data_IF_812869853367
#
_entry.id   IF_812869853367
#
_cell.length_a   1.000
_cell.length_b   1.000
_cell.length_c   1.000
_cell.angle_alpha   90.00
_cell.angle_beta   90.00
_cell.angle_gamma   90.00
#
_symmetry.space_group_name_H-M   'P 1'
#
loop_
_entity.id
_entity.type
_entity.pdbx_description
1 polymer ?
#
# COMPACT_ATOMS: atom_id res chain seq x y z
N UNK A 1 -2.94 29.64 3.94
CA UNK A 1 -2.42 28.32 3.46
C UNK A 1 -1.25 28.87 2.85
N UNK A 2 -0.14 28.26 3.03
CA UNK A 2 1.27 28.24 2.43
C UNK A 2 1.73 28.30 0.74
N UNK A 3 1.85 29.52 0.02
CA UNK A 3 2.30 29.35 -1.58
C UNK A 3 3.33 28.63 -1.66
N UNK A 4 3.79 28.01 -2.35
CA UNK A 4 5.21 26.95 -2.47
C UNK A 4 5.63 26.93 -3.85
N UNK A 5 6.55 27.63 -4.86
CA UNK A 5 7.06 27.46 -6.12
C UNK A 5 8.10 26.44 -5.50
N UNK A 6 8.14 24.84 -6.14
CA UNK A 6 8.86 24.64 -6.86
C UNK A 6 9.71 24.61 -7.87
N UNK A 7 10.88 25.23 -8.07
CA UNK A 7 11.33 26.37 -9.19
C UNK A 7 12.76 24.94 -9.49
N UNK A 8 12.16 24.50 -11.45
CA UNK A 8 12.98 24.70 -12.41
C UNK A 8 13.69 22.90 -11.85
N UNK A 9 12.70 22.55 -11.31
CA UNK A 9 13.18 21.16 -11.31
C UNK A 9 12.73 19.89 -12.59
N UNK A 10 13.05 18.99 -12.40
CA UNK A 10 13.14 17.43 -13.46
C UNK A 10 11.94 16.84 -13.19
N UNK A 11 10.39 17.57 -13.66
CA UNK A 11 9.11 17.04 -13.30
C UNK A 11 8.50 15.65 -14.07
N UNK A 12 8.28 14.45 -13.35
CA UNK A 12 7.87 13.50 -13.79
C UNK A 12 6.19 13.57 -12.92
N UNK A 13 5.45 13.78 -13.74
CA UNK A 13 4.00 13.86 -13.63
C UNK A 13 2.97 13.07 -13.15
N UNK A 14 3.87 11.49 -13.09
CA UNK A 14 2.68 10.69 -12.93
C UNK A 14 2.07 9.89 -13.43
N UNK A 15 2.16 10.22 -14.90
CA UNK A 15 1.00 9.85 -15.96
C UNK A 15 2.08 9.10 -16.86
N UNK A 16 3.16 8.65 -16.43
CA UNK A 16 4.16 7.62 -17.68
C UNK A 16 5.14 8.58 -18.84
N UNK A 17 4.56 9.41 -18.74
CA UNK A 17 5.02 10.84 -19.63
C UNK A 17 6.33 11.37 -19.69
N UNK A 18 7.17 11.62 -20.57
CA UNK A 18 8.56 11.66 -20.59
C UNK A 18 8.92 12.59 -19.61
N UNK A 19 9.60 13.15 -18.73
CA UNK A 19 10.04 14.08 -18.06
C UNK A 19 10.02 15.26 -18.46
N UNK A 20 9.44 16.45 -18.03
CA UNK A 20 9.42 17.71 -18.54
C UNK A 20 10.62 18.56 -17.37
N UNK A 21 12.11 18.70 -18.17
CA UNK A 21 13.00 19.12 -17.95
C UNK A 21 12.87 20.93 -17.39
N UNK A 22 13.21 21.39 -16.33
CA UNK A 22 13.47 22.61 -15.59
C UNK A 22 11.81 23.33 -15.43
N UNK A 23 11.29 22.74 -14.88
CA UNK A 23 9.64 22.99 -15.29
C UNK A 23 9.44 23.63 -13.30
N UNK A 24 8.77 24.32 -13.20
CA UNK A 24 8.24 24.68 -12.58
C UNK A 24 6.71 24.20 -11.95
N UNK A 25 6.32 23.95 -10.51
CA UNK A 25 5.15 23.45 -10.00
C UNK A 25 4.71 24.34 -8.82
N UNK A 26 3.92 25.27 -8.77
CA UNK A 26 3.24 26.22 -7.83
C UNK A 26 1.92 25.45 -7.57
N UNK A 27 1.75 25.78 -6.22
CA UNK A 27 0.81 25.14 -5.21
C UNK A 27 0.37 26.17 -4.43
N UNK A 28 -0.58 26.13 -4.04
CA UNK A 28 -1.51 27.38 -2.96
C UNK A 28 -2.30 25.95 -2.19
N UNK A 29 -2.21 26.30 -0.69
CA UNK A 29 -2.40 24.83 -0.11
C UNK A 29 -2.06 23.74 -0.31
N UNK A 30 -3.58 23.25 -0.29
CA UNK A 30 -3.71 21.45 -0.51
C UNK A 30 -3.81 21.52 -2.28
N UNK A 31 -3.62 22.10 -3.18
CA UNK A 31 -3.78 21.89 -4.83
C UNK A 31 -3.34 22.81 -5.46
N UNK A 32 -2.44 21.87 -6.65
CA UNK A 32 -1.27 21.94 -7.84
C UNK A 32 -2.07 23.22 -8.18
N UNK A 33 -1.45 24.59 -8.58
CA UNK A 33 -2.16 25.33 -9.47
C UNK A 33 -1.98 25.89 -10.68
N UNK A 34 -0.17 25.62 -10.95
CA UNK A 34 0.07 25.43 -11.94
C UNK A 34 1.34 25.25 -12.10
N UNK A 35 1.65 24.95 -13.43
CA UNK A 35 2.44 24.03 -13.56
C UNK A 35 3.51 24.83 -14.76
N UNK A 36 4.93 24.77 -14.91
CA UNK A 36 5.61 25.34 -16.05
C UNK A 36 5.76 26.70 -16.00
N UNK A 37 5.42 27.19 -17.12
CA UNK A 37 5.67 28.54 -17.43
C UNK A 37 4.72 29.62 -16.40
N UNK A 38 3.29 28.72 -16.74
CA UNK A 38 2.37 29.54 -15.94
C UNK A 38 2.71 29.63 -14.19
N UNK A 39 3.33 28.82 -14.07
CA UNK A 39 3.58 28.54 -12.17
C UNK A 39 4.58 29.55 -11.89
N UNK A 40 5.57 30.10 -12.85
CA UNK A 40 6.85 31.04 -12.75
C UNK A 40 6.00 32.35 -12.90
N UNK A 41 4.96 32.49 -13.74
CA UNK A 41 3.90 34.05 -13.94
C UNK A 41 2.82 34.04 -12.79
N UNK A 42 2.30 33.28 -12.06
CA UNK A 42 1.52 33.11 -11.40
C UNK A 42 2.03 33.52 -9.57
N UNK A 43 3.48 32.89 -9.55
CA UNK A 43 4.46 33.28 -8.47
C UNK A 43 4.55 34.89 -8.70
N UNK A 44 5.32 35.19 -9.83
CA UNK A 44 5.82 36.68 -9.31
C UNK A 44 4.53 37.44 -9.48
N UNK A 45 3.39 37.31 -9.78
CA UNK A 45 2.18 38.28 -9.60
C UNK A 45 1.27 37.68 -8.53
N UNK A 46 1.88 37.01 -7.67
CA UNK A 46 1.58 36.73 -6.06
C UNK A 46 3.13 37.26 -5.41
N UNK A 47 3.91 37.17 -5.77
CA UNK A 47 5.08 38.59 -5.13
C UNK A 47 5.61 37.50 -3.64
N UNK A 48 6.15 38.70 -2.87
CA UNK A 48 6.37 37.95 -1.47
C UNK A 48 5.98 37.06 -0.93
N UNK A 49 4.73 37.26 -1.04
CA UNK A 49 4.38 35.68 0.21
C UNK A 49 4.42 34.35 -1.11
N UNK A 50 4.90 33.98 -1.64
CA UNK A 50 5.34 32.89 -1.68
C UNK A 50 7.07 32.68 -1.58
N UNK A 51 6.18 30.80 -1.12
CA UNK A 51 7.64 30.24 -0.32
C UNK A 51 8.17 29.58 -1.81
N UNK A 52 9.55 29.75 -2.03
CA UNK A 52 10.55 29.35 -3.41
C UNK A 52 11.05 28.31 -2.82
N UNK A 53 11.25 27.39 -3.72
CA UNK A 53 12.35 25.95 -3.27
C UNK A 53 13.01 25.64 -4.46
N UNK A 54 14.27 26.10 -4.24
CA UNK A 54 15.05 26.07 -5.91
C UNK A 54 15.16 24.19 -5.60
N UNK A 55 14.41 23.53 -7.06
CA UNK A 55 14.88 22.27 -7.45
C UNK A 55 15.63 22.20 -8.69
N UNK A 56 15.90 22.98 -8.80
CA UNK A 56 17.52 22.61 -9.92
C UNK A 56 18.59 21.78 -9.94
N UNK A 57 18.01 20.47 -11.18
CA UNK A 57 18.93 19.21 -10.90
C UNK A 57 18.67 18.22 -9.67
N UNK A 58 16.97 18.57 -9.35
CA UNK A 58 16.27 17.60 -8.45
C UNK A 58 15.05 17.29 -9.45
N UNK A 59 14.93 15.73 -8.97
CA UNK A 59 13.88 15.21 -9.36
C UNK A 59 12.41 15.87 -8.97
N UNK A 60 10.93 16.59 -9.08
CA UNK A 60 10.34 16.32 -8.54
C UNK A 60 8.59 15.57 -9.20
N UNK A 61 8.47 15.41 -8.28
CA UNK A 61 7.10 13.87 -8.94
C UNK A 61 6.35 13.79 -7.93
N UNK A 62 5.12 13.49 -8.11
CA UNK A 62 4.10 13.09 -7.38
C UNK A 62 4.75 12.04 -5.92
N UNK A 63 3.80 12.73 -4.83
CA UNK A 63 4.30 11.69 -3.62
C UNK A 63 3.69 10.25 -3.58
N UNK A 64 4.86 9.16 -3.32
CA UNK A 64 4.38 7.55 -3.26
C UNK A 64 2.90 7.08 -2.56
N UNK A 65 2.10 6.25 -3.39
CA UNK A 65 1.24 6.14 -2.55
C UNK A 65 1.28 4.32 -2.18
N UNK A 66 0.95 4.40 -1.59
CA UNK A 66 1.07 2.38 -1.14
C UNK A 66 -0.39 2.09 -1.19
N UNK A 67 -0.45 0.92 -2.05
CA UNK A 67 -1.57 0.91 -2.40
C UNK A 67 -2.00 -0.69 -0.81
N UNK A 68 -1.00 -1.22 -0.08
CA UNK A 68 -1.29 -2.27 0.83
C UNK A 68 -0.64 -2.15 1.98
N UNK A 69 -0.94 -1.72 3.02
CA UNK A 69 -0.18 -1.33 4.29
C UNK A 69 -1.31 -1.84 5.51
N UNK A 70 -0.46 -2.29 6.72
CA UNK A 70 -0.97 -3.03 7.67
C UNK A 70 -0.77 -2.11 8.52
N UNK A 71 -1.42 -0.82 9.30
CA UNK A 71 -0.87 0.25 9.79
C UNK A 71 -0.96 0.08 11.60
N UNK A 72 -1.73 -1.23 11.77
CA UNK A 72 -2.02 -1.30 13.03
C UNK A 72 -1.08 -2.43 13.34
N UNK A 73 -0.08 -3.24 12.88
CA UNK A 73 0.31 -4.83 12.79
C UNK A 73 1.37 -4.34 13.68
N UNK A 74 2.24 -3.59 13.65
CA UNK A 74 3.38 -3.37 14.65
C UNK A 74 4.78 -3.62 14.59
N UNK A 75 4.96 -4.79 13.07
CA UNK A 75 5.80 -5.11 12.82
C UNK A 75 6.23 -6.28 13.58
N UNK A 76 5.43 -7.58 13.62
CA UNK A 76 5.27 -8.79 14.44
C UNK A 76 6.08 -9.86 13.72
N UNK A 77 7.48 -10.66 13.61
CA UNK A 77 8.09 -11.54 13.47
C UNK A 77 7.65 -13.07 13.57
N UNK A 78 5.89 -12.91 13.48
CA UNK A 78 5.87 -14.05 13.56
C UNK A 78 4.14 -13.39 13.74
N UNK A 79 2.50 -14.92 13.28
CA UNK A 79 2.08 -15.07 13.66
C UNK A 79 1.13 -14.60 14.97
N UNK A 80 1.95 -15.95 16.13
CA UNK A 80 1.90 -15.55 17.29
C UNK A 80 2.00 -13.66 18.08
N UNK A 81 2.17 -13.39 17.01
CA UNK A 81 2.89 -11.90 18.04
C UNK A 81 1.58 -11.26 17.32
N UNK A 82 0.97 -11.58 16.11
CA UNK A 82 0.27 -11.09 15.47
C UNK A 82 -1.16 -11.16 15.94
N UNK A 83 -2.05 -12.29 16.55
CA UNK A 83 -2.69 -12.31 16.91
C UNK A 83 -3.03 -12.26 18.02
N UNK A 84 -1.76 -12.61 19.17
CA UNK A 84 -2.09 -12.88 20.22
C UNK A 84 -1.89 -12.21 21.41
N UNK A 85 -1.22 -10.49 21.08
CA UNK A 85 -0.63 -10.17 22.43
C UNK A 85 -0.88 -8.67 22.01
N UNK A 86 -1.66 -8.22 21.47
CA UNK A 86 -2.24 -6.53 21.25
C UNK A 86 -3.24 -5.90 21.84
N UNK A 87 -3.32 -5.27 22.70
CA UNK A 87 -4.09 -3.94 23.03
C UNK A 87 -4.69 -2.99 22.50
N UNK A 88 -5.38 -2.96 22.36
CA UNK A 88 -6.07 -1.90 21.75
C UNK A 88 -5.65 -0.04 21.76
N UNK A 89 -5.86 -0.08 23.09
CA UNK A 89 -4.79 1.54 23.05
C UNK A 89 -3.43 1.46 22.59
N UNK A 90 -2.87 0.35 22.88
CA UNK A 90 -1.58 0.83 22.55
C UNK A 90 -1.19 0.54 21.09
N UNK A 91 -2.02 -0.48 20.80
CA UNK A 91 -2.12 -0.61 19.42
C UNK A 91 -2.46 0.95 18.23
N UNK A 92 -3.60 1.84 19.13
CA UNK A 92 -3.72 2.90 18.04
C UNK A 92 -2.64 3.98 18.81
N UNK A 93 -1.95 3.96 19.48
CA UNK A 93 -0.72 4.52 19.72
C UNK A 93 0.38 4.11 18.81
N UNK A 94 0.80 3.26 18.71
CA UNK A 94 1.68 2.41 17.77
C UNK A 94 0.96 2.50 16.08
N UNK A 95 -0.04 2.86 15.98
CA UNK A 95 -0.24 2.97 14.33
C UNK A 95 0.18 4.44 14.15
N UNK A 96 -0.62 5.39 15.21
CA UNK A 96 0.14 7.06 14.96
C UNK A 96 1.32 6.89 14.64
N UNK A 97 2.19 6.31 15.52
CA UNK A 97 3.83 6.16 15.05
C UNK A 97 4.29 5.82 13.63
N UNK A 98 3.58 4.23 13.48
CA UNK A 98 3.38 3.58 12.40
C UNK A 98 3.09 5.30 10.66
N UNK A 99 2.31 5.74 11.19
CA UNK A 99 1.71 6.78 10.21
C UNK A 99 2.96 7.74 9.65
N UNK A 100 3.35 8.10 10.76
CA UNK A 100 4.59 9.26 10.85
C UNK A 100 6.21 7.99 9.96
N UNK A 101 6.40 7.41 10.15
CA UNK A 101 7.23 6.65 9.69
C UNK A 101 6.98 6.91 8.23
N UNK A 102 6.07 5.57 8.07
CA UNK A 102 5.33 6.15 6.26
C UNK A 102 5.30 7.24 5.55
N UNK A 103 4.99 8.25 6.26
CA UNK A 103 5.14 9.76 5.73
C UNK A 103 6.34 10.12 5.48
N UNK A 104 7.75 9.92 6.01
CA UNK A 104 8.91 9.87 6.12
C UNK A 104 9.89 9.40 4.69
N UNK A 105 9.13 8.19 4.63
CA UNK A 105 9.33 7.31 3.37
C UNK A 105 8.72 8.00 1.76
N UNK A 106 8.54 9.43 2.03
CA UNK A 106 8.07 9.70 0.85
C UNK A 106 6.64 9.74 0.69
N UNK A 107 6.12 8.74 1.20
CA UNK A 107 4.32 8.02 0.97
C UNK A 107 3.51 9.08 2.09
N UNK A 108 3.10 9.79 0.48
CA UNK A 108 1.59 10.89 0.84
C UNK A 108 0.29 10.20 0.34
N UNK A 109 -0.06 9.16 0.53
CA UNK A 109 -1.04 8.05 0.87
C UNK A 109 -1.33 6.95 0.36
N UNK A 110 -1.96 6.47 1.39
CA UNK A 110 -1.73 4.90 1.68
C UNK A 110 -3.64 3.98 1.72
N UNK A 111 -3.27 2.49 1.54
CA UNK A 111 -4.38 2.28 2.19
C UNK A 111 -4.38 1.59 3.31
N UNK A 112 -4.68 1.25 4.66
CA UNK A 112 -4.80 -0.02 5.21
C UNK A 112 -5.96 -0.61 5.23
N UNK A 113 -5.25 -1.96 4.16
CA UNK A 113 -6.51 -3.21 3.60
C UNK A 113 -6.85 -3.54 4.71
N UNK A 114 -6.46 -4.07 5.95
CA UNK A 114 -7.16 -4.37 6.89
C UNK A 114 -6.13 -4.29 8.68
N UNK A 115 -6.89 -4.64 9.49
CA UNK A 115 -6.05 -3.51 10.91
C UNK A 115 -6.67 -3.95 12.06
N UNK A 116 -6.22 -3.92 13.27
CA UNK A 116 -6.18 -4.28 14.28
C UNK A 116 -7.59 -3.72 15.22
N UNK A 117 -8.51 -4.19 15.72
CA UNK A 117 -9.70 -3.25 16.27
C UNK A 117 -10.36 -2.48 15.96
N UNK A 118 -10.45 -2.61 14.67
CA UNK A 118 -11.42 -0.97 14.19
C UNK A 118 -10.68 0.37 14.08
N UNK A 119 -9.03 0.28 14.38
CA UNK A 119 -8.51 1.08 14.60
C UNK A 119 -8.33 2.49 13.37
N UNK A 120 -8.25 1.66 11.99
CA UNK A 120 -7.44 2.46 11.14
C UNK A 120 -8.68 3.61 10.73
N UNK A 121 -10.01 3.46 10.58
CA UNK A 121 -10.71 4.85 10.77
C UNK A 121 -10.56 5.60 11.61
N UNK A 122 -10.58 5.09 12.71
CA UNK A 122 -10.56 6.59 13.65
C UNK A 122 -8.83 6.98 13.84
N UNK A 123 -7.60 6.33 13.47
CA UNK A 123 -6.67 6.90 12.48
C UNK A 123 -6.50 7.92 11.37
N UNK A 124 -7.40 7.76 10.41
CA UNK A 124 -7.88 8.36 9.88
C UNK A 124 -8.45 9.63 9.75
N UNK A 125 -9.64 9.47 10.88
CA UNK A 125 -9.97 10.71 10.87
C UNK A 125 -9.29 11.80 11.93
N UNK A 126 -8.46 10.75 13.06
CA UNK A 126 -7.17 11.75 13.50
C UNK A 126 -6.72 12.38 12.69
N UNK A 127 -6.30 11.52 11.75
CA UNK A 127 -4.82 12.55 10.74
C UNK A 127 -5.53 13.33 10.06
N UNK A 128 -7.00 13.70 9.29
CA UNK A 128 -7.73 14.25 8.72
C UNK A 128 -7.85 15.55 9.69
N UNK A 129 -8.23 15.39 10.84
CA UNK A 129 -8.42 16.48 11.96
C UNK A 129 -7.47 17.34 12.92
N UNK A 130 -6.12 16.83 11.93
CA UNK A 130 -4.82 17.53 12.46
C UNK A 130 -4.74 16.83 14.22
N UNK A 131 -4.74 15.89 14.11
CA UNK A 131 -5.01 15.55 16.09
C UNK A 131 -3.05 14.92 15.83
N UNK A 132 -3.24 14.25 15.02
CA UNK A 132 -1.76 13.31 14.83
C UNK A 132 -1.10 13.54 13.08
N UNK A 133 -0.05 13.31 13.08
CA UNK A 133 0.60 13.52 11.41
C UNK A 133 0.50 12.27 10.87
N UNK A 134 -0.11 12.36 9.56
CA UNK A 134 0.10 11.03 8.55
C UNK A 134 0.26 11.50 7.31
N UNK A 135 -0.06 10.61 5.86
CA UNK A 135 -0.53 10.51 4.98
C UNK A 135 -1.75 10.66 4.88
N UNK A 136 -2.40 10.99 3.60
CA UNK A 136 -3.93 10.46 3.62
C UNK A 136 -3.99 9.02 3.40
N UNK A 137 -5.67 8.52 4.09
CA UNK A 137 -5.31 7.50 4.24
C UNK A 137 -7.03 7.05 3.64
N UNK A 138 -7.13 5.56 3.39
CA UNK A 138 -8.57 4.89 3.78
C UNK A 138 -7.84 3.62 4.36
N UNK A 139 -9.03 3.28 4.94
CA UNK A 139 -8.58 2.00 5.51
C UNK A 139 -10.04 1.02 5.54
N UNK A 140 -9.67 -0.12 5.68
CA UNK A 140 -10.44 -1.36 6.03
C UNK A 140 -10.75 -0.93 7.76
N UNK A 141 -11.05 -2.39 8.47
CA UNK A 141 -11.39 -2.92 9.77
C UNK A 141 -11.16 -4.15 10.14
N UNK A 142 -11.59 -4.77 9.94
CA UNK A 142 -11.33 -6.21 10.40
C UNK A 142 -11.85 -7.33 9.18
N UNK A 143 -10.43 -7.96 9.30
CA UNK A 143 -10.86 -8.94 7.54
C UNK A 143 -11.37 -9.73 7.76
N UNK A 144 -12.75 -10.16 6.95
CA UNK A 144 -13.43 -11.08 6.84
C UNK A 144 -12.80 -12.35 6.97
N UNK A 145 -13.17 -13.22 7.65
CA UNK A 145 -12.45 -14.61 7.42
C UNK A 145 -13.69 -15.74 7.59
N UNK A 146 -13.79 -17.12 6.97
CA UNK A 146 -14.19 -18.29 7.50
C UNK A 146 -14.41 -18.69 9.09
N UNK A 147 -14.80 -19.85 9.38
CA UNK A 147 -14.64 -20.70 10.62
C UNK A 147 -13.01 -21.49 10.32
N UNK A 148 -13.17 -21.82 8.90
CA UNK A 148 -11.68 -22.38 8.73
C UNK A 148 -10.51 -21.09 9.01
N UNK A 149 -10.72 -20.16 8.85
CA UNK A 149 -9.78 -19.26 8.96
C UNK A 149 -9.01 -18.68 7.42
N UNK A 150 -7.87 -17.64 7.78
CA UNK A 150 -7.15 -17.28 6.81
C UNK A 150 -5.74 -17.14 6.89
N UNK A 151 -5.09 -16.24 6.27
CA UNK A 151 -3.46 -16.45 6.69
C UNK A 151 -3.38 -17.13 7.74
N UNK A 152 -3.73 -16.68 9.31
CA UNK A 152 -3.51 -17.37 10.29
C UNK A 152 -4.10 -18.68 10.92
N UNK A 153 -5.22 -19.13 10.65
CA UNK A 153 -5.49 -20.65 10.44
C UNK A 153 -6.11 -20.86 11.60
N UNK A 154 -5.42 -21.79 12.44
CA UNK A 154 -5.64 -22.49 13.78
C UNK A 154 -5.64 -21.69 14.49
N UNK A 155 -5.30 -20.21 14.43
CA UNK A 155 -4.74 -19.55 15.55
C UNK A 155 -6.17 -18.40 15.70
N UNK A 156 -7.16 -18.41 14.69
CA UNK A 156 -8.55 -17.91 14.64
C UNK A 156 -9.30 -18.34 15.27
N UNK A 157 -9.27 -17.48 16.42
CA UNK A 157 -10.73 -18.62 17.41
C UNK A 157 -11.98 -19.06 16.48
N UNK A 158 -12.68 -20.02 16.92
CA UNK A 158 -14.12 -20.20 16.18
C UNK A 158 -15.33 -19.43 16.26
N UNK A 159 -15.19 -18.33 17.03
CA UNK A 159 -16.07 -17.63 17.57
C UNK A 159 -15.68 -15.88 17.71
N UNK A 160 -16.61 -15.18 17.45
CA UNK A 160 -16.12 -13.55 17.62
C UNK A 160 -15.13 -13.05 16.82
N UNK A 161 -14.23 -12.44 17.41
CA UNK A 161 -12.94 -11.11 16.69
C UNK A 161 -11.68 -11.68 17.27
N UNK A 162 -10.66 -11.80 16.50
CA UNK A 162 -8.85 -11.88 16.97
C UNK A 162 -7.99 -11.00 16.45
N UNK A 163 -7.78 -9.93 16.76
CA UNK A 163 -6.89 -8.99 16.50
C UNK A 163 -7.76 -8.72 15.20
N UNK A 164 -7.00 -8.95 14.11
CA UNK A 164 -7.51 -8.09 12.93
C UNK A 164 -8.37 -9.56 12.05
N UNK A 165 -8.80 -10.10 12.47
CA UNK A 165 -9.73 -10.80 11.76
C UNK A 165 -11.54 -11.20 12.42
N UNK A 166 -12.43 -10.96 12.08
CA UNK A 166 -13.73 -11.27 11.95
C UNK A 166 -14.26 -12.75 11.50
N UNK A 167 -14.55 -13.44 12.36
CA UNK A 167 -14.95 -14.99 11.85
C UNK A 167 -16.71 -14.69 11.82
N UNK A 168 -16.99 -14.93 10.21
CA UNK A 168 -18.70 -15.15 9.72
C UNK A 168 -18.66 -16.48 9.08
N UNK A 169 -19.46 -17.61 9.54
CA UNK A 169 -20.23 -18.21 9.11
C UNK A 169 -21.28 -18.61 8.44
N UNK A 170 -21.88 -17.48 8.19
CA UNK A 170 -23.49 -17.56 7.91
C UNK A 170 -23.33 -16.32 6.80
N UNK A 171 -24.56 -16.75 5.72
CA UNK A 171 -24.77 -15.29 4.85
C UNK A 171 -25.38 -14.36 5.86
N UNK A 172 -26.25 -14.64 6.48
CA UNK A 172 -26.57 -13.42 7.71
C UNK A 172 -25.55 -12.61 8.24
N UNK A 173 -24.60 -13.64 9.01
CA UNK A 173 -23.05 -12.94 9.75
C UNK A 173 -22.28 -12.35 8.42
N UNK A 174 -22.31 -12.87 7.34
CA UNK A 174 -21.88 -11.51 6.23
C UNK A 174 -22.60 -10.51 5.88
N UNK A 175 -23.28 -10.14 5.80
CA UNK A 175 -24.59 -9.41 6.11
C UNK A 175 -24.48 -8.33 7.00
N UNK A 176 -24.15 -9.35 8.24
CA UNK A 176 -24.22 -7.75 9.66
C UNK A 176 -22.96 -7.51 9.50
N UNK A 177 -21.78 -8.19 9.40
CA UNK A 177 -20.29 -7.98 9.82
C UNK A 177 -20.33 -6.29 8.80
N UNK A 178 -20.36 -6.66 7.36
CA UNK A 178 -20.14 -5.84 5.98
C UNK A 178 -21.18 -4.58 6.65
N UNK A 179 -22.35 -4.57 7.27
CA UNK A 179 -22.95 -3.24 7.50
C UNK A 179 -21.98 -2.62 8.91
N UNK A 180 -22.23 -3.87 9.77
CA UNK A 180 -21.06 -3.48 11.01
C UNK A 180 -19.88 -2.53 10.62
N UNK A 181 -18.97 -3.06 9.54
CA UNK A 181 -17.81 -2.21 9.14
C UNK A 181 -18.11 -1.14 8.51
N UNK A 182 -18.83 -0.81 7.70
CA UNK A 182 -19.47 0.34 7.22
C UNK A 182 -19.81 1.37 8.19
N UNK A 183 -20.89 1.02 9.07
CA UNK A 183 -21.11 1.90 10.25
C UNK A 183 -20.18 2.25 10.97
N UNK A 184 -19.01 1.61 11.34
CA UNK A 184 -17.78 1.76 12.35
C UNK A 184 -16.68 2.66 11.12
N UNK A 185 -16.98 2.88 10.15
CA UNK A 185 -16.15 4.38 9.10
C UNK A 185 -15.36 3.32 7.87
N UNK A 186 -15.75 1.89 8.21
CA UNK A 186 -14.71 1.38 6.97
C UNK A 186 -14.68 2.00 5.47
N UNK A 187 -13.89 2.37 5.18
CA UNK A 187 -13.38 2.70 3.09
C UNK A 187 -13.53 1.62 2.15
N UNK A 188 -13.64 0.28 2.86
CA UNK A 188 -13.02 -0.81 1.67
C UNK A 188 -13.58 -1.96 3.08
N UNK A 189 -14.01 -3.57 2.08
CA UNK A 189 -14.40 -4.69 3.49
C UNK A 189 -13.12 -5.50 2.35
N UNK A 190 -12.44 -5.96 3.79
CA UNK A 190 -11.39 -6.68 3.10
C UNK A 190 -12.27 -8.33 3.82
N UNK A 191 -11.29 -9.05 3.07
CA UNK A 191 -11.99 -10.62 2.79
C UNK A 191 -10.12 -11.47 2.53
N UNK A 192 -10.43 -12.73 3.44
CA UNK A 192 -9.32 -13.54 3.23
C UNK A 192 -9.44 -14.68 2.47
N UNK A 193 -9.78 -14.70 1.13
CA UNK A 193 -10.15 -16.02 0.17
C UNK A 193 -9.54 -17.10 0.42
N UNK A 194 -8.59 -17.02 0.51
CA UNK A 194 -7.52 -18.61 0.98
C UNK A 194 -6.54 -18.11 2.44
N UNK A 195 -6.27 -19.48 2.23
CA UNK A 195 -4.91 -19.19 3.85
C UNK A 195 -5.08 -20.67 3.98
N UNK A 196 -3.98 -21.06 5.09
CA UNK A 196 -3.69 -21.96 5.48
C UNK A 196 -2.43 -22.54 4.60
N UNK A 197 -1.02 -22.27 4.81
CA UNK A 197 -0.07 -23.42 4.52
C UNK A 197 0.59 -23.44 3.51
N UNK A 198 1.97 -22.72 3.33
CA UNK A 198 2.63 -22.35 2.39
C UNK A 198 3.64 -23.64 2.20
N UNK A 199 3.31 -24.48 2.67
CA UNK A 199 3.62 -25.80 2.02
C UNK A 199 3.38 -26.95 1.24
N UNK A 200 1.84 -25.92 0.24
CA UNK A 200 1.41 -25.95 -1.20
C UNK A 200 1.56 -24.84 -2.16
N UNK A 201 1.89 -25.23 -3.37
CA UNK A 201 1.53 -24.84 -4.16
C UNK A 201 0.53 -24.02 -4.40
N UNK A 202 0.12 -22.49 -3.99
CA UNK A 202 -1.07 -21.69 -3.83
C UNK A 202 -1.43 -22.13 -1.97
N UNK A 203 -2.77 -21.10 -1.56
CA UNK A 203 -2.71 -21.61 -0.68
C UNK A 203 -4.62 -22.34 -0.30
N UNK A 204 -5.11 -23.11 0.34
CA UNK A 204 -6.62 -23.37 0.26
C UNK A 204 -7.55 -22.56 0.00
N UNK A 205 -8.22 -22.26 -0.83
CA UNK A 205 -9.62 -21.94 -0.43
C UNK A 205 -10.29 -21.72 0.89
N UNK A 206 -10.87 -21.03 1.09
CA UNK A 206 -11.73 -21.01 2.30
C UNK A 206 -13.15 -20.37 2.47
N UNK A 207 -13.50 -19.83 1.19
CA UNK A 207 -14.55 -19.07 0.76
C UNK A 207 -15.46 -19.89 -0.55
N UNK A 208 -16.51 -20.38 -0.41
CA UNK A 208 -17.69 -20.24 -1.72
C UNK A 208 -17.71 -18.59 -2.49
N UNK A 209 -18.19 -19.14 -4.00
CA UNK A 209 -18.10 -17.84 -4.99
C UNK A 209 -19.43 -17.47 -4.34
N UNK A 210 -20.24 -17.98 -3.81
CA UNK A 210 -21.48 -17.70 -3.17
C UNK A 210 -21.80 -16.78 -1.82
N UNK A 211 -20.70 -17.02 -1.26
CA UNK A 211 -20.42 -16.53 0.09
C UNK A 211 -19.77 -15.15 -0.26
N UNK A 212 -18.56 -15.01 -1.55
CA UNK A 212 -17.59 -13.88 -1.73
C UNK A 212 -18.91 -13.06 -2.24
N UNK A 213 -20.14 -13.42 -3.16
CA UNK A 213 -20.90 -12.42 -3.60
C UNK A 213 -21.92 -12.17 -2.92
N UNK A 214 -22.03 -12.41 -1.66
CA UNK A 214 -22.84 -11.54 -0.77
C UNK A 214 -22.19 -10.81 0.29
N UNK A 215 -21.05 -11.00 -0.10
CA UNK A 215 -19.91 -10.05 0.89
C UNK A 215 -19.87 -8.64 -0.20
N UNK A 216 -19.95 -9.11 -1.71
CA UNK A 216 -20.10 -8.11 -2.56
C UNK A 216 -21.05 -6.99 -2.29
N UNK A 217 -22.50 -7.81 -3.03
CA UNK A 217 -23.21 -7.20 -3.02
C UNK A 217 -23.49 -6.23 -2.22
N UNK A 218 -23.46 -7.02 -0.86
CA UNK A 218 -23.59 -5.78 0.51
C UNK A 218 -22.99 -4.90 0.31
N UNK A 219 -21.86 -4.90 0.14
CA UNK A 219 -20.77 -3.95 0.15
C UNK A 219 -21.13 -2.85 -1.00
N UNK A 220 -21.13 -3.26 -2.30
CA UNK A 220 -21.94 -2.46 -3.10
C UNK A 220 -22.86 -1.98 -2.94
N UNK A 221 -23.91 -1.89 -2.67
CA UNK A 221 -25.40 -1.91 -2.21
C UNK A 221 -24.90 -0.42 -1.32
N UNK A 222 -24.07 -0.62 -0.60
CA UNK A 222 -23.92 0.71 0.39
C UNK A 222 -22.93 1.39 0.14
N UNK A 223 -22.21 1.21 -1.13
CA UNK A 223 -21.27 2.37 -1.78
C UNK A 223 -19.62 1.94 -1.46
N UNK A 224 -19.12 1.03 -0.96
CA UNK A 224 -18.04 0.74 -0.28
C UNK A 224 -17.91 -0.46 -0.78
N UNK A 225 -16.11 -1.16 -1.72
CA UNK A 225 -15.62 -1.98 -2.46
C UNK A 225 -15.42 -2.65 -1.41
N UNK A 226 -15.12 -4.18 -1.89
CA UNK A 226 -14.48 -5.41 -1.79
C UNK A 226 -12.76 -5.53 -2.05
N UNK A 227 -12.30 -5.83 -1.04
CA UNK A 227 -10.42 -6.47 -1.67
C UNK A 227 -10.48 -7.63 -0.87
N UNK A 228 -10.05 -8.07 -1.75
CA UNK A 228 -9.64 -9.93 -1.08
C UNK A 228 -7.75 -10.30 -1.39
N UNK A 229 -7.73 -10.79 -0.05
CA UNK A 229 -6.46 -11.66 -0.22
C UNK A 229 -6.75 -12.72 -0.88
N UNK A 230 -5.74 -13.15 -2.04
CA UNK A 230 -6.24 -14.44 -3.03
C UNK A 230 -4.89 -15.02 -3.00
N UNK A 231 -4.43 -16.01 -3.49
CA UNK A 231 -3.33 -17.11 -3.34
C UNK A 231 -3.65 -18.32 -4.43
N UNK A 232 -3.62 -18.28 -5.68
CA UNK A 232 -4.67 -19.70 -6.21
C UNK A 232 -5.09 -18.86 -7.72
N UNK A 233 -5.02 -19.93 -8.18
CA UNK A 233 -6.49 -19.40 -9.41
C UNK A 233 -7.62 -19.83 -9.36
N UNK A 234 -8.25 -21.03 -8.79
CA UNK A 234 -9.05 -20.95 -8.61
C UNK A 234 -10.08 -19.94 -7.98
N UNK A 235 -8.96 -20.14 -6.69
CA UNK A 235 -9.70 -18.10 -5.61
C UNK A 235 -9.99 -16.71 -6.17
N UNK A 236 -8.87 -16.92 -7.12
CA UNK A 236 -8.64 -15.49 -8.07
C UNK A 236 -9.69 -15.24 -8.67
N UNK A 237 -10.32 -16.67 -9.34
CA UNK A 237 -11.22 -16.58 -10.49
C UNK A 237 -12.75 -16.26 -9.59
N UNK A 238 -12.99 -17.01 -8.53
CA UNK A 238 -14.07 -16.39 -7.86
C UNK A 238 -14.07 -15.57 -7.49
N UNK A 239 -13.35 -15.05 -6.98
CA UNK A 239 -12.76 -13.24 -6.76
C UNK A 239 -13.62 -12.68 -8.08
N UNK A 240 -13.06 -12.57 -8.93
CA UNK A 240 -13.53 -12.12 -10.31
C UNK A 240 -14.76 -12.47 -10.30
N UNK A 241 -15.21 -13.20 -10.45
CA UNK A 241 -16.67 -13.48 -10.55
C UNK A 241 -17.46 -12.78 -9.58
N UNK A 242 -17.15 -13.18 -8.50
CA UNK A 242 -18.26 -12.49 -7.41
C UNK A 242 -18.35 -11.49 -7.14
N UNK A 243 -17.30 -10.62 -7.55
CA UNK A 243 -17.77 -8.88 -7.58
C UNK A 243 -16.54 -8.05 -7.03
N UNK A 244 -15.35 -8.79 -6.63
CA UNK A 244 -14.38 -8.70 -5.74
C UNK A 244 -13.76 -7.25 -6.50
N UNK A 245 -13.26 -6.03 -6.34
CA UNK A 245 -13.02 -5.09 -7.37
C UNK A 245 -11.45 -5.00 -6.69
N UNK A 246 -10.50 -5.29 -6.10
CA UNK A 246 -9.49 -5.37 -5.96
C UNK A 246 -8.95 -6.98 -5.66
N UNK A 247 -7.94 -7.32 -5.96
CA UNK A 247 -7.31 -8.68 -5.86
C UNK A 247 -6.02 -8.24 -5.43
N UNK A 248 -5.77 -8.73 -4.31
CA UNK A 248 -4.17 -9.05 -4.04
C UNK A 248 -4.03 -10.20 -4.42
N UNK A 249 -2.01 -10.36 -4.38
CA UNK A 249 -1.51 -11.16 -4.86
C UNK A 249 -1.50 -11.77 -5.84
N UNK A 250 -2.88 -12.04 -6.20
CA UNK A 250 -3.45 -13.07 -7.35
C UNK A 250 -2.52 -14.42 -7.88
N UNK A 251 -1.66 -15.15 -6.86
CA UNK A 251 -0.44 -15.42 -7.27
C UNK A 251 -0.96 -16.97 -7.78
N UNK A 252 -0.27 -17.50 -8.49
CA UNK A 252 -0.58 -18.54 -9.69
C UNK A 252 -1.67 -18.43 -10.51
N UNK A 253 -1.69 -17.51 -11.34
CA UNK A 253 -2.54 -16.78 -11.73
C UNK A 253 -2.92 -17.64 -13.07
N UNK A 254 -3.93 -18.25 -13.40
CA UNK A 254 -4.55 -19.23 -14.74
C UNK A 254 -4.67 -18.42 -15.74
N UNK A 255 -5.24 -18.73 -16.99
CA UNK A 255 -5.58 -17.83 -18.18
C UNK A 255 -7.09 -18.14 -18.27
N UNK A 256 -8.11 -18.68 -17.23
CA UNK A 256 -9.12 -18.45 -16.86
C UNK A 256 -9.51 -17.21 -16.13
N UNK A 257 -8.80 -17.31 -15.05
CA UNK A 257 -9.12 -16.36 -13.92
C UNK A 257 -8.12 -14.67 -14.67
N UNK A 258 -7.69 -14.80 -15.71
CA UNK A 258 -6.52 -13.36 -16.39
C UNK A 258 -8.01 -13.43 -16.94
N UNK A 259 -8.84 -13.62 -17.97
CA UNK A 259 -9.74 -13.47 -18.88
C UNK A 259 -11.03 -12.93 -17.81
N UNK A 260 -11.11 -13.50 -16.54
CA UNK A 260 -12.43 -12.77 -15.63
C UNK A 260 -11.86 -11.50 -15.24
N UNK A 261 -10.45 -11.51 -14.36
CA UNK A 261 -10.01 -10.14 -14.37
C UNK A 261 -10.02 -8.99 -15.33
N UNK A 262 -9.63 -9.17 -16.64
CA UNK A 262 -9.97 -8.53 -17.61
C UNK A 262 -11.48 -7.80 -18.04
N UNK A 263 -11.76 -9.23 -17.79
CA UNK A 263 -13.57 -8.93 -18.42
C UNK A 263 -14.25 -7.98 -17.58
N UNK A 264 -14.02 -8.38 -15.98
CA UNK A 264 -14.43 -7.40 -14.87
C UNK A 264 -13.96 -6.38 -14.89
N UNK A 265 -12.70 -5.57 -15.97
CA UNK A 265 -12.13 -4.80 -15.02
C UNK A 265 -11.80 -4.65 -13.89
N UNK A 266 -10.87 -5.87 -13.42
CA UNK A 266 -10.68 -6.52 -11.91
C UNK A 266 -9.15 -5.60 -11.69
N UNK A 267 -9.12 -4.73 -10.39
CA UNK A 267 -7.50 -4.28 -10.40
C UNK A 267 -6.71 -5.11 -9.70
N UNK A 268 -5.67 -5.48 -9.78
CA UNK A 268 -4.31 -6.35 -8.81
C UNK A 268 -3.70 -5.67 -8.11
N UNK A 269 -3.40 -5.99 -7.21
CA UNK A 269 -2.13 -5.85 -6.41
C UNK A 269 -1.57 -6.89 -6.34
N UNK A 270 -0.24 -7.37 -6.91
CA UNK A 270 0.72 -8.45 -6.54
C UNK A 270 1.62 -8.40 -5.20
N UNK A 271 1.63 -7.74 -4.33
CA UNK A 271 1.82 -7.75 -3.21
C UNK A 271 3.74 -7.87 -3.16
N UNK A 272 4.21 -8.06 -4.41
CA UNK A 272 5.81 -8.94 -4.16
C UNK A 272 6.51 -8.40 -2.93
N UNK A 273 6.32 -7.42 -2.80
CA UNK A 273 7.00 -6.80 -2.01
C UNK A 273 8.17 -7.90 -0.27
N UNK A 274 6.68 -7.94 0.16
CA UNK A 274 7.12 -9.40 1.47
C UNK A 274 7.77 -10.25 0.15
N UNK A 275 7.41 -11.21 -0.31
CA UNK A 275 8.10 -12.26 -0.80
C UNK A 275 9.66 -11.91 -1.79
N UNK A 276 9.80 -10.97 -1.96
CA UNK A 276 10.84 -10.25 -2.46
C UNK A 276 11.99 -10.14 -1.61
N UNK A 277 11.73 -9.63 -0.33
CA UNK A 277 12.46 -9.21 0.70
C UNK A 277 12.59 -10.41 1.21
N UNK A 278 12.00 -11.42 1.69
CA UNK A 278 11.73 -12.61 1.94
C UNK A 278 12.92 -13.88 1.14
N UNK A 279 12.94 -14.04 -0.16
CA UNK A 279 13.44 -14.74 -0.73
C UNK A 279 15.11 -13.77 -1.22
N UNK A 280 15.40 -12.63 -1.14
CA UNK A 280 16.17 -12.35 -1.37
C UNK A 280 17.03 -12.01 -0.60
N UNK A 281 16.66 -11.00 1.01
CA UNK A 281 16.97 -10.75 1.76
C UNK A 281 16.37 -11.84 3.23
N UNK A 282 15.49 -12.60 3.51
CA UNK A 282 15.34 -13.86 4.41
C UNK A 282 16.58 -13.95 5.43
N UNK A 283 17.54 -14.38 4.77
CA UNK A 283 18.74 -15.18 5.42
C UNK A 283 19.30 -13.88 6.54
N UNK A 284 19.50 -12.90 6.04
CA UNK A 284 19.84 -11.59 7.04
C UNK A 284 19.37 -11.14 7.95
N UNK A 285 17.70 -11.25 7.55
CA UNK A 285 16.69 -11.01 8.62
C UNK A 285 16.61 -12.65 9.46
N UNK A 286 17.28 -13.80 9.37
CA UNK A 286 16.81 -14.78 10.28
C UNK A 286 15.66 -15.85 9.94
N UNK A 287 14.95 -15.97 8.29
CA UNK A 287 13.88 -16.31 7.86
C UNK A 287 14.63 -17.95 7.91
N UNK A 288 13.97 -18.49 7.58
CA UNK A 288 13.93 -20.20 7.62
C UNK A 288 14.26 -20.36 6.16
N UNK A 289 15.81 -20.83 5.45
CA UNK A 289 15.80 -21.49 4.07
C UNK A 289 14.74 -21.73 3.12
N UNK A 290 13.11 -22.36 3.88
CA UNK A 290 12.70 -23.52 3.17
C UNK A 290 11.49 -22.13 2.23
N UNK A 291 11.24 -20.92 3.39
CA UNK A 291 10.43 -19.92 2.91
C UNK A 291 10.64 -19.27 1.90
N UNK A 292 12.12 -18.96 1.90
CA UNK A 292 12.54 -17.98 0.35
C UNK A 292 12.99 -18.95 -1.05
N UNK A 293 12.52 -20.32 -0.76
CA UNK A 293 12.62 -21.02 -2.26
C UNK A 293 11.03 -20.89 -2.63
N UNK A 294 9.95 -21.01 -1.40
CA UNK A 294 8.70 -21.36 -1.80
C UNK A 294 8.71 -19.69 -2.35
N UNK A 295 8.82 -18.39 -2.13
CA UNK A 295 8.55 -17.07 -2.38
C UNK A 295 9.01 -16.94 -3.42
N UNK A 296 10.26 -17.19 -3.54
CA UNK A 296 10.98 -17.06 -4.83
C UNK A 296 10.23 -17.95 -6.29
N UNK A 297 9.78 -19.13 -6.09
CA UNK A 297 9.29 -20.06 -6.92
C UNK A 297 7.99 -19.45 -7.33
N UNK A 298 6.95 -18.69 -6.32
CA UNK A 298 5.68 -18.02 -6.63
C UNK A 298 5.71 -16.75 -7.28
N UNK A 299 7.08 -15.95 -7.10
CA UNK A 299 7.15 -14.96 -7.86
C UNK A 299 7.43 -15.34 -9.22
N UNK A 300 8.28 -16.24 -9.64
CA UNK A 300 8.34 -16.52 -10.35
C UNK A 300 7.66 -17.11 -11.76
N UNK A 301 6.60 -17.97 -11.27
CA UNK A 301 5.59 -18.67 -11.64
C UNK A 301 4.49 -17.24 -11.93
N UNK A 302 4.28 -16.62 -10.95
CA UNK A 302 3.30 -15.32 -11.24
C UNK A 302 3.27 -14.12 -11.78
N UNK A 303 4.61 -13.93 -12.20
CA UNK A 303 5.08 -12.54 -13.00
C UNK A 303 4.95 -12.33 -13.97
N UNK A 304 5.39 -14.08 -15.18
CA UNK A 304 4.95 -13.62 -16.53
C UNK A 304 3.67 -13.43 -16.49
N UNK A 305 2.74 -13.91 -15.80
CA UNK A 305 1.07 -13.78 -15.90
C UNK A 305 0.77 -12.21 -15.64
N UNK A 306 0.98 -11.98 -14.53
CA UNK A 306 1.06 -10.33 -14.43
C UNK A 306 1.54 -9.30 -15.37
N UNK A 307 2.47 -9.70 -16.12
CA UNK A 307 3.06 -8.89 -17.36
C UNK A 307 1.76 -8.65 -18.20
N UNK A 308 1.19 -9.94 -18.73
CA UNK A 308 0.36 -10.24 -19.67
C UNK A 308 -0.97 -9.68 -19.04
N UNK A 309 -1.37 -9.59 -17.77
CA UNK A 309 -2.44 -8.94 -17.00
C UNK A 309 -2.02 -7.27 -17.47
N UNK A 310 -1.00 -6.75 -16.78
CA UNK A 310 -0.60 -5.42 -17.60
C UNK A 310 -0.52 -5.01 -18.80
N UNK A 311 -0.44 -6.00 -20.25
CA UNK A 311 -0.18 -5.48 -21.14
C UNK A 311 -1.82 -5.29 -21.62
N UNK A 312 -2.54 -6.14 -21.26
CA UNK A 312 -3.75 -6.53 -21.46
C UNK A 312 -4.52 -5.38 -20.88
N UNK A 313 -4.00 -3.94 -19.96
CA UNK A 313 -4.84 -2.93 -19.61
C UNK A 313 -5.17 -3.21 -18.29
N UNK A 314 -5.07 -4.50 -17.61
CA UNK A 314 -5.36 -4.32 -16.14
C UNK A 314 -4.36 -3.72 -15.12
N UNK A 315 -5.06 -2.70 -14.17
CA UNK A 315 -4.33 -1.55 -13.34
C UNK A 315 -3.20 -2.42 -12.81
N UNK A 316 -2.48 -2.49 -12.36
CA UNK A 316 -1.10 -3.12 -11.56
C UNK A 316 -0.78 -2.10 -10.54
N UNK A 317 -1.18 -2.40 -8.84
CA UNK A 317 -1.41 -1.41 -7.76
C UNK A 317 0.03 -2.02 -7.21
N UNK A 318 0.90 -1.39 -6.66
CA UNK A 318 1.95 -1.09 -5.83
C UNK A 318 1.81 -1.25 -4.37
N UNK A 319 1.98 -2.23 -3.65
CA UNK A 319 1.64 -2.12 -2.43
C UNK A 319 2.89 -3.15 -1.74
N UNK A 320 3.44 -2.43 -0.62
CA UNK A 320 4.60 -2.94 0.60
C UNK A 320 4.18 -4.22 1.34
N UNK A 321 2.98 -4.12 2.05
CA UNK A 321 2.55 -4.80 2.82
C UNK A 321 3.15 -4.88 4.21
N UNK A 322 3.37 -3.54 4.21
CA UNK A 322 4.47 -2.81 5.15
C UNK A 322 3.16 -2.94 6.39
N UNK A 323 4.10 -3.85 7.63
CA UNK A 323 3.51 -3.93 8.72
C UNK A 323 3.94 -4.76 9.71
N UNK A 324 4.60 -5.76 9.00
CA UNK A 324 5.52 -7.09 9.35
C UNK A 324 7.16 -6.66 9.36
N UNK A 325 8.07 -7.46 10.10
CA UNK A 325 9.17 -7.74 10.18
C UNK A 325 9.89 -7.17 8.91
N UNK A 326 9.63 -8.15 7.92
CA UNK A 326 10.31 -8.26 6.84
C UNK A 326 10.03 -7.28 5.94
N UNK A 327 8.98 -6.35 6.27
CA UNK A 327 8.21 -5.31 5.66
C UNK A 327 8.06 -3.73 6.62
N UNK A 328 9.00 -3.49 7.72
CA UNK A 328 9.17 -2.95 8.41
C UNK A 328 8.64 -1.62 7.88
N UNK A 329 8.36 -0.40 8.65
CA UNK A 329 7.35 0.66 8.74
C UNK A 329 8.83 1.86 7.92
N UNK A 330 8.39 2.58 7.31
CA UNK A 330 9.51 3.57 6.60
C UNK A 330 10.34 2.81 5.75
N UNK A 331 10.62 2.09 5.34
CA UNK A 331 11.40 1.12 4.50
C UNK A 331 11.23 0.55 3.12
N UNK A 332 10.22 -0.33 3.10
CA UNK A 332 10.21 -0.91 1.50
C UNK A 332 9.09 -0.10 0.86
N UNK A 333 8.50 0.95 1.16
CA UNK A 333 7.49 1.56 0.55
C UNK A 333 7.20 1.71 -1.25
N UNK A 334 9.20 1.60 -1.60
CA UNK A 334 8.89 1.78 -3.23
C UNK A 334 9.30 0.80 -3.70
N UNK A 335 9.92 -0.48 -3.03
CA UNK A 335 10.39 -1.61 -3.34
C UNK A 335 9.05 -2.34 -4.69
N UNK A 336 7.88 -2.37 -4.29
CA UNK A 336 7.15 -2.81 -5.23
C UNK A 336 7.40 -2.38 -6.73
N UNK A 337 7.95 -1.02 -6.93
CA UNK A 337 8.01 -0.37 -7.82
C UNK A 337 9.19 -0.71 -8.60
N UNK A 338 10.41 -1.42 -8.06
CA UNK A 338 11.81 -1.96 -8.20
C UNK A 338 11.09 -3.45 -8.63
N UNK A 339 10.41 -4.28 -8.00
CA UNK A 339 10.18 -5.53 -8.17
C UNK A 339 9.35 -5.56 -9.75
N UNK A 340 8.64 -4.85 -10.03
CA UNK A 340 7.73 -4.56 -11.21
C UNK A 340 8.78 -4.04 -12.37
N UNK A 341 10.08 -3.32 -12.16
CA UNK A 341 11.14 -3.38 -13.54
C UNK A 341 11.28 -4.89 -13.46
N UNK A 342 12.07 -5.05 -12.39
CA UNK A 342 13.22 -6.21 -12.14
C UNK A 342 12.31 -7.78 -12.62
N UNK A 343 10.84 -7.78 -11.95
CA UNK A 343 10.47 -9.34 -12.29
C UNK A 343 9.37 -9.50 -13.89
N UNK A 344 9.16 -7.98 -13.79
CA UNK A 344 7.77 -8.01 -14.98
C UNK A 344 8.74 -6.94 -16.29
N UNK A 345 9.33 -6.41 -15.96
CA UNK A 345 10.17 -5.85 -17.33
C UNK A 345 9.24 -4.69 -17.38
N UNK A 346 8.62 -4.14 -16.91
CA UNK A 346 8.09 -2.74 -16.96
C UNK A 346 9.04 -1.63 -17.02
N UNK A 347 9.10 -0.35 -17.78
CA UNK A 347 10.33 0.49 -17.63
C UNK A 347 9.65 1.08 -16.05
N UNK A 348 11.37 2.10 -15.76
CA UNK A 348 10.59 2.79 -14.62
C UNK A 348 9.49 4.01 -14.59
N UNK A 349 9.15 4.10 -15.97
CA UNK A 349 8.23 5.42 -15.46
C UNK A 349 6.88 4.53 -15.28
N UNK A 350 6.71 3.24 -16.17
CA UNK A 350 5.13 2.30 -16.57
C UNK A 350 5.05 1.94 -14.29
N UNK A 351 6.54 1.54 -13.72
CA UNK A 351 6.46 1.26 -12.45
C UNK A 351 6.31 2.43 -11.52
N UNK A 352 6.76 3.71 -11.83
CA UNK A 352 6.39 4.94 -10.95
C UNK A 352 5.15 5.66 -11.69
N UNK A 353 4.52 4.89 -12.39
CA UNK A 353 2.68 4.94 -12.31
C UNK A 353 2.13 4.58 -12.15
N UNK A 354 2.71 3.11 -11.92
CA UNK A 354 2.12 2.39 -10.74
C UNK A 354 1.94 2.78 -9.59
N UNK A 355 2.88 2.78 -8.95
CA UNK A 355 3.26 3.41 -7.58
C UNK A 355 2.85 4.93 -7.23
N UNK A 356 2.01 5.16 -8.25
CA UNK A 356 1.42 6.85 -7.92
C UNK A 356 -0.22 7.00 -8.69
N UNK A 357 -0.28 7.11 -9.93
CA UNK A 357 -1.71 7.67 -10.27
C UNK A 357 -2.47 6.57 -10.42
N UNK A 358 -1.76 5.16 -10.63
CA UNK A 358 -2.68 3.97 -10.42
C UNK A 358 -3.53 3.80 -9.41
N UNK A 359 -2.30 3.83 -8.44
CA UNK A 359 -2.33 3.26 -6.87
C UNK A 359 -3.51 4.44 -5.94
N UNK A 360 -3.53 5.60 -6.67
CA UNK A 360 -4.82 6.11 -6.70
C UNK A 360 -6.42 5.92 -6.80
N UNK A 361 -6.33 4.44 -7.28
CA UNK A 361 -7.86 3.78 -7.59
C UNK A 361 -7.76 3.22 -6.50
N UNK A 362 -7.03 2.73 -5.56
CA UNK A 362 -7.08 2.16 -4.51
C UNK A 362 -8.09 2.90 -3.37
N UNK A 363 -7.37 4.08 -3.40
CA UNK A 363 -8.04 5.75 -2.40
C UNK A 363 -9.31 6.13 -3.09
N UNK A 364 -9.89 5.48 -4.39
CA UNK A 364 -11.07 6.46 -4.69
C UNK A 364 -10.85 8.04 -5.51
N UNK A 365 -9.42 7.99 -5.34
CA UNK A 365 -8.86 9.42 -6.05
C UNK A 365 -8.22 9.56 -7.03
N UNK A 366 -8.29 8.60 -8.15
CA UNK A 366 -7.95 8.77 -9.50
C UNK A 366 -7.79 9.89 -10.28
N UNK A 367 -6.58 10.67 -10.57
CA UNK A 367 -6.99 11.71 -11.14
C UNK A 367 -6.68 13.09 -10.10
N UNK A 368 -6.80 12.54 -8.80
CA UNK A 368 -6.41 13.94 -7.39
C UNK A 368 -5.22 13.61 -7.02
N UNK A 369 -4.95 12.91 -6.73
CA UNK A 369 -3.75 12.15 -5.85
C UNK A 369 -2.71 11.77 -7.08
N UNK A 370 -1.36 11.72 -6.43
CA UNK A 370 -0.21 10.54 -7.69
C UNK A 370 -0.02 11.24 -8.85
N UNK A 371 -0.94 12.59 -9.02
CA UNK A 371 -0.34 12.98 -10.14
C UNK A 371 0.35 14.49 -10.10
N UNK A 372 1.27 15.52 -11.28
CA UNK A 372 1.74 16.91 -11.16
C UNK A 372 0.83 17.23 -11.96
N UNK A 373 -0.39 17.71 -11.75
CA UNK A 373 -1.29 19.02 -12.99
C UNK A 373 -2.06 19.56 -12.09
N UNK A 374 -2.34 20.73 -12.61
CA UNK A 374 -3.61 21.93 -12.25
C UNK A 374 -4.62 20.86 -11.68
N UNK A 375 -4.98 21.41 -10.60
CA UNK A 375 -6.33 20.73 -9.68
C UNK A 375 -6.11 19.44 -8.94
N UNK A 376 -4.72 18.85 -9.48
CA UNK A 376 -4.52 17.92 -8.15
C UNK A 376 -3.87 17.99 -6.77
N UNK A 377 -3.97 17.54 -6.07
CA UNK A 377 -3.59 17.41 -4.54
C UNK A 377 -2.14 17.64 -4.50
N UNK A 378 -1.44 18.63 -3.45
CA UNK A 378 -0.20 19.24 -3.35
C UNK A 378 1.16 18.38 -2.22
N UNK A 379 0.36 16.98 -2.81
CA UNK A 379 1.17 15.72 -2.49
C UNK A 379 2.82 15.62 -3.41
N UNK A 380 3.73 16.15 -3.01
CA UNK A 380 4.70 15.67 -3.91
C UNK A 380 6.28 15.68 -2.82
N UNK A 381 7.10 14.74 -3.54
CA UNK A 381 8.34 14.07 -3.39
C UNK A 381 9.48 15.29 -4.21
N UNK A 382 10.26 16.03 -3.91
CA UNK A 382 11.64 15.89 -4.56
C UNK A 382 13.02 15.43 -4.10
N UNK A 383 13.47 15.12 -5.07
CA UNK A 383 14.54 14.10 -4.74
C UNK A 383 15.84 14.06 -5.23
N UNK A 384 16.77 13.84 -4.89
CA UNK A 384 18.25 14.17 -5.97
C UNK A 384 18.73 12.28 -6.34
N UNK A 385 18.32 12.65 -7.68
CA UNK A 385 18.25 11.38 -8.63
C UNK A 385 17.71 11.60 -9.73
N UNK A 386 17.54 10.18 -10.52
CA UNK A 386 16.62 10.47 -11.43
C UNK A 386 16.30 9.04 -11.83
N UNK A 387 14.83 8.32 -10.93
CA UNK A 387 14.16 7.03 -10.98
C UNK A 387 14.02 6.92 -12.13
N UNK A 388 13.80 7.71 -12.81
CA UNK A 388 13.01 7.45 -14.72
C UNK A 388 14.20 6.86 -15.36
N UNK A 389 15.46 6.97 -14.67
CA UNK A 389 16.63 5.63 -15.15
C UNK A 389 16.78 5.01 -14.21
N UNK A 390 17.30 5.21 -13.18
CA UNK A 390 16.81 4.11 -11.88
C UNK A 390 16.30 3.98 -10.34
N UNK A 391 15.45 3.31 -10.70
CA UNK A 391 14.33 2.93 -10.05
C UNK A 391 14.53 2.97 -8.39
N UNK A 392 15.65 2.19 -8.09
CA UNK A 392 16.20 2.07 -6.90
C UNK A 392 16.56 3.40 -6.08
N UNK A 393 16.91 4.67 -6.53
CA UNK A 393 16.60 5.77 -6.02
C UNK A 393 15.67 5.93 -4.79
N UNK A 394 14.69 5.74 -5.26
CA UNK A 394 13.12 5.87 -4.35
C UNK A 394 13.14 5.11 -3.23
N UNK A 395 13.81 4.12 -3.06
CA UNK A 395 14.51 3.69 -1.83
C UNK A 395 15.33 4.45 -0.89
N UNK A 396 16.02 4.96 -1.48
CA UNK A 396 16.96 5.74 -0.15
C UNK A 396 16.56 7.14 0.09
N UNK A 397 15.68 6.95 1.39
CA UNK A 397 15.54 7.93 1.89
C UNK A 397 16.38 9.29 1.86
N UNK A 398 17.85 9.43 1.95
CA UNK A 398 18.82 9.95 2.12
C UNK A 398 18.96 11.13 1.14
N UNK A 399 18.16 10.36 -0.11
CA UNK A 399 18.25 11.58 -1.07
C UNK A 399 17.00 12.18 -1.55
N UNK A 400 15.93 12.29 -0.36
CA UNK A 400 15.04 12.96 -0.15
C UNK A 400 14.99 14.34 0.25
N UNK A 401 14.80 15.46 -0.74
CA UNK A 401 14.76 16.82 -0.17
C UNK A 401 13.66 17.41 0.39
N UNK A 402 12.50 17.21 -0.53
CA UNK A 402 11.13 18.08 0.16
C UNK A 402 10.39 17.18 -0.03
N UNK A 403 9.53 16.83 0.77
CA UNK A 403 8.34 16.40 0.76
C UNK A 403 6.98 17.44 1.30
N UNK A 404 5.92 17.45 0.03
CA UNK A 404 4.63 18.29 0.46
C UNK A 404 3.52 17.07 0.80
N UNK A 405 2.98 17.11 1.82
CA UNK A 405 1.67 16.54 2.26
C UNK A 405 0.44 17.45 2.36
N UNK A 406 -0.36 17.69 1.73
CA UNK A 406 -1.17 18.41 1.94
C UNK A 406 -1.12 19.71 1.74
N UNK A 407 -0.16 19.86 0.47
CA UNK A 407 0.56 21.50 0.47
C UNK A 407 1.62 21.83 1.68
N UNK A 408 1.67 21.06 2.42
CA UNK A 408 2.58 21.59 3.35
C UNK A 408 4.10 20.65 3.35
N UNK A 409 5.12 21.47 4.02
CA UNK A 409 6.38 20.82 3.94
C UNK A 409 6.52 19.77 5.04
N UNK A 410 6.45 18.57 4.90
CA UNK A 410 6.99 17.66 5.83
C UNK A 410 8.37 17.63 6.68
N UNK A 411 8.77 17.53 7.76
CA UNK A 411 9.50 17.47 8.05
C UNK A 411 10.33 16.12 8.14
N UNK A 412 11.58 16.00 7.63
CA UNK A 412 11.92 14.57 6.73
C UNK A 412 13.13 13.99 7.68
N UNK A 413 13.47 14.87 9.29
CA UNK A 413 13.87 14.22 10.13
C UNK A 413 13.33 12.64 10.88
N UNK A 414 14.62 11.62 10.76
CA UNK A 414 13.40 9.91 11.24
C UNK A 414 13.02 9.99 12.00
N UNK A 415 11.45 9.25 12.09
CA UNK A 415 11.48 8.91 13.34
C UNK A 415 12.04 7.63 13.86
N UNK A 416 11.98 8.31 15.18
CA UNK A 416 13.25 6.81 15.75
C UNK A 416 12.39 5.86 15.77
N UNK A 417 13.16 4.17 15.75
CA UNK A 417 12.48 3.11 16.07
C UNK A 417 11.92 3.25 17.61
N UNK A 418 10.58 2.57 17.65
CA UNK A 418 10.07 2.55 18.86
C UNK A 418 10.69 1.32 19.63
N UNK A 419 10.85 1.48 21.32
CA UNK A 419 11.28 0.52 21.97
C UNK A 419 10.45 -0.79 22.06
N UNK A 420 10.52 -1.96 22.18
CA UNK A 420 9.22 -3.09 22.29
C UNK A 420 8.10 -2.37 23.50
N UNK A 421 7.35 -2.86 23.26
CA UNK A 421 6.18 -2.66 24.69
C UNK A 421 6.51 -4.15 25.56
N UNK A 422 5.85 -3.78 26.70
CA UNK A 422 6.04 -5.27 27.51
C UNK A 422 5.24 -6.38 26.87
N UNK A 423 5.90 -7.30 26.80
CA UNK A 423 5.43 -8.21 26.57
C UNK A 423 5.49 -8.63 24.93
N UNK A 424 6.06 -8.25 24.16
CA UNK A 424 6.17 -8.34 23.02
C UNK A 424 7.26 -9.39 22.70
N UNK A 425 7.03 -9.92 21.44
CA UNK A 425 8.23 -10.96 21.17
C UNK A 425 8.72 -11.14 19.84
N UNK A 426 10.18 -11.23 19.99
CA UNK A 426 10.61 -11.48 18.22
C UNK A 426 10.56 -12.86 17.67
N UNK A 427 9.95 -14.02 16.96
CA UNK A 427 10.29 -15.06 16.56
C UNK A 427 10.27 -15.06 15.01
N UNK A 428 10.82 -16.01 14.51
CA UNK A 428 10.86 -17.04 13.26
C UNK A 428 11.15 -16.27 12.14
N UNK A 429 10.50 -15.13 11.71
CA UNK A 429 10.44 -14.62 10.44
C UNK A 429 11.37 -13.59 10.13
N UNK A 430 11.73 -13.13 11.44
CA UNK A 430 13.60 -12.40 11.73
C UNK A 430 13.44 -12.05 12.78
N UNK A 431 14.68 -12.24 13.42
CA UNK A 431 15.25 -11.40 14.70
C UNK A 431 15.31 -10.30 14.66
N UNK A 432 15.71 -9.58 13.58
CA UNK A 432 15.87 -8.36 13.71
C UNK A 432 15.03 -7.30 12.36
N UNK A 433 14.54 -5.91 12.26
CA UNK A 433 13.44 -5.61 11.61
C UNK A 433 14.30 -5.80 9.77
N UNK A 434 13.86 -5.66 9.35
CA UNK A 434 14.66 -5.82 7.54
C UNK A 434 14.28 -4.18 7.08
N UNK A 435 15.44 -3.58 7.55
CA UNK A 435 15.64 -2.33 7.67
C UNK A 435 16.39 -1.66 5.77
N UNK A 436 16.27 -1.00 5.26
CA UNK A 436 16.89 -0.33 4.25
C UNK A 436 18.60 -0.34 4.51
N UNK A 437 18.70 -0.11 5.64
CA UNK A 437 20.28 0.23 6.29
C UNK A 437 20.81 -1.35 6.45
N UNK A 438 19.89 -2.40 6.93
CA UNK A 438 20.72 -3.42 6.89
C UNK A 438 21.38 -4.38 5.35
N UNK A 439 20.63 -3.94 4.73
CA UNK A 439 20.42 -4.31 2.85
C UNK A 439 21.99 -3.66 2.45
N UNK A 440 21.32 -2.06 2.55
CA UNK A 440 22.46 -1.25 1.90
C UNK A 440 23.53 -0.77 2.49
N UNK A 441 24.41 -1.12 3.52
CA UNK A 441 24.77 -0.55 4.23
C UNK A 441 26.53 0.59 4.00
#
# INVERSE_FOLDING_TARGET
>A
MAVILLRNGDVIDGTGSTPQRSTSVLTDGDVIVAVGADADSRATELGADVKVIDATGLTVMPGLIDAHVHVTLGEPASNDELFNRREPISAALVAAHNARKILRAGVTSFLDVDGLFNIGPALRDAIDAGITEGPRMKSGTYALMTAVGGTAGRMIPNEGTAGYAEVVRSKDEMIRAVRRQVKDGADIIKVHVTGLIPARKGEIQVWTREELKVVCDTAHDLGVRVTAHSRGDQATLDCALAGVDIIWHASYLGERALEAIVERNVTVGPVFTFLANLAEYGAKAGATTGAQAVFAGEMEETGARLRRAYDAGVPLLCGSESGFSITPYGHWHAREMEVFVNQLGLSPLEAITCGTSTNAIALDQKGEIGVITPGAKADILVLDGHPETDISVLGDKSRFRHLLSRGREVDLTPIPDRAPLRGERVEAWSAVPLTWELVHP
#
